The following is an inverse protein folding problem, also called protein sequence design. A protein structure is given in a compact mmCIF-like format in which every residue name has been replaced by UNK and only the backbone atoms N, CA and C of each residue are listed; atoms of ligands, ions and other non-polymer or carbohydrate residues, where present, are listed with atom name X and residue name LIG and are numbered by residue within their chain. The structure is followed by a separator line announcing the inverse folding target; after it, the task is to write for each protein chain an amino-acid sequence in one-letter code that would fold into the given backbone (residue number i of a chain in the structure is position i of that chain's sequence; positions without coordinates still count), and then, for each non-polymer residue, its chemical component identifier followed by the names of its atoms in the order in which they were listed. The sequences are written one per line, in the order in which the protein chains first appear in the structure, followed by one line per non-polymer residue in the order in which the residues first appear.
data_IF_526696732988
#
_entry.id   IF_526696732988
#
_cell.length_a   1.000
_cell.length_b   1.000
_cell.length_c   1.000
_cell.angle_alpha   90.00
_cell.angle_beta   90.00
_cell.angle_gamma   90.00
#
_symmetry.space_group_name_H-M   'P 1'
#
loop_
_entity.id
_entity.type
_entity.pdbx_description
1 polymer ?
#
# COMPACT_ATOMS: atom_id res chain seq x y z
N UNK A 1 43.72 3.62 -7.07
CA UNK A 1 43.36 4.79 -6.07
C UNK A 1 42.15 4.26 -5.18
N UNK A 2 42.34 3.95 -4.06
CA UNK A 2 41.17 3.48 -3.22
C UNK A 2 40.65 4.69 -2.80
N UNK A 3 39.10 5.28 -3.04
CA UNK A 3 39.03 6.01 -2.67
C UNK A 3 37.79 5.54 -1.70
N UNK A 4 38.73 5.52 -0.16
CA UNK A 4 37.86 4.99 1.37
C UNK A 4 37.10 6.27 1.34
N UNK A 5 35.48 6.19 1.16
CA UNK A 5 35.05 7.53 1.78
C UNK A 5 35.19 6.98 2.96
N UNK A 6 35.94 7.34 4.31
CA UNK A 6 35.60 7.92 5.45
C UNK A 6 34.97 8.64 5.99
N UNK A 7 33.75 8.43 6.38
CA UNK A 7 32.62 9.24 6.71
C UNK A 7 33.71 9.91 7.97
N UNK A 8 33.64 11.04 8.45
CA UNK A 8 34.71 11.81 9.14
C UNK A 8 33.42 11.38 10.40
N UNK A 9 33.78 10.94 11.33
CA UNK A 9 32.36 10.99 12.74
C UNK A 9 31.94 12.34 13.10
N UNK A 10 32.84 13.47 12.31
CA UNK A 10 31.97 15.27 12.51
C UNK A 10 31.14 15.20 11.64
N UNK A 11 31.43 14.24 10.39
CA UNK A 11 29.91 14.51 9.30
C UNK A 11 29.58 13.38 8.82
N UNK A 12 28.63 12.68 9.52
CA UNK A 12 27.88 11.31 8.95
C UNK A 12 27.51 11.70 8.07
N UNK A 13 27.19 12.50 7.20
CA UNK A 13 26.32 12.64 5.96
C UNK A 13 26.92 13.52 5.18
N UNK A 14 26.99 13.20 3.74
CA UNK A 14 27.74 13.42 2.65
C UNK A 14 27.05 12.64 1.11
N UNK A 15 26.54 13.47 0.31
CA UNK A 15 26.21 12.86 -1.40
C UNK A 15 24.76 12.02 -0.90
N UNK A 16 23.99 12.86 -0.18
CA UNK A 16 23.06 12.12 0.09
C UNK A 16 22.82 10.72 0.97
N UNK A 17 23.97 10.03 1.40
CA UNK A 17 23.93 8.91 2.59
C UNK A 17 24.83 9.58 3.63
N UNK A 18 24.63 8.42 4.87
CA UNK A 18 25.14 8.74 5.63
C UNK A 18 26.27 7.53 6.14
N UNK A 19 26.76 7.76 6.94
CA UNK A 19 28.04 7.00 7.01
C UNK A 19 27.27 6.19 8.58
N UNK A 20 27.46 4.82 8.87
CA UNK A 20 27.15 3.59 9.38
C UNK A 20 28.02 4.43 10.52
N UNK A 21 27.35 4.34 11.80
CA UNK A 21 27.68 4.13 13.04
C UNK A 21 28.23 3.39 13.35
N UNK A 22 29.53 3.23 14.06
CA UNK A 22 30.28 2.61 14.69
C UNK A 22 31.01 1.07 13.44
N UNK A 23 30.66 1.60 12.41
CA UNK A 23 31.57 0.06 11.40
C UNK A 23 31.38 1.00 10.07
N UNK A 24 32.25 0.35 9.13
CA UNK A 24 32.34 0.85 7.61
C UNK A 24 31.15 0.53 6.52
N UNK A 25 30.76 1.37 5.73
CA UNK A 25 30.04 1.58 5.80
C UNK A 25 29.23 2.83 5.38
N UNK A 26 27.77 2.87 4.60
CA UNK A 26 27.05 3.44 4.51
C UNK A 26 25.63 3.14 3.97
N UNK A 27 24.59 4.16 4.31
CA UNK A 27 23.31 3.65 4.22
C UNK A 27 22.35 5.00 3.60
N UNK A 28 21.40 4.65 2.94
CA UNK A 28 20.39 5.38 2.61
C UNK A 28 19.09 5.21 3.31
N UNK A 29 18.25 5.78 3.78
CA UNK A 29 16.96 5.38 4.64
C UNK A 29 15.80 6.48 3.92
N UNK A 30 14.54 5.83 3.83
CA UNK A 30 13.11 6.64 3.71
C UNK A 30 12.40 6.28 4.65
N UNK A 31 11.17 6.96 4.91
CA UNK A 31 10.23 6.48 5.41
C UNK A 31 9.49 5.66 5.24
N UNK A 32 9.47 4.69 7.05
CA UNK A 32 8.50 3.09 6.62
C UNK A 32 9.35 2.08 6.41
N UNK A 33 10.84 2.40 6.85
CA UNK A 33 11.39 1.11 6.55
C UNK A 33 12.02 1.17 5.14
N UNK A 34 12.22 2.06 4.02
CA UNK A 34 13.04 2.05 3.07
C UNK A 34 14.72 1.99 3.70
N UNK A 35 15.69 1.49 3.13
CA UNK A 35 16.88 1.51 3.25
C UNK A 35 17.58 1.32 2.26
N UNK A 36 18.56 1.40 1.73
CA UNK A 36 19.63 0.89 1.15
C UNK A 36 21.06 1.13 1.67
N UNK A 37 21.77 -0.09 1.93
CA UNK A 37 22.94 -0.54 2.71
C UNK A 37 23.94 -1.05 1.68
N UNK A 38 25.22 0.19 2.05
CA UNK A 38 26.37 -0.97 1.00
C UNK A 38 27.57 -0.80 1.80
N UNK A 39 28.42 -1.75 2.11
CA UNK A 39 29.32 -2.70 3.13
C UNK A 39 30.51 -2.92 1.87
N UNK A 40 31.30 -2.20 1.67
CA UNK A 40 32.00 -2.29 0.30
C UNK A 40 33.39 -2.97 0.84
N UNK A 41 33.72 -3.31 2.19
CA UNK A 41 34.84 -4.60 2.45
C UNK A 41 33.60 -6.18 2.70
N UNK A 42 32.57 -5.77 2.31
CA UNK A 42 31.98 -7.55 2.28
C UNK A 42 31.62 -7.15 1.04
N UNK A 43 31.71 -6.27 0.03
CA UNK A 43 31.36 -6.65 -1.70
C UNK A 43 29.55 -7.02 -1.90
N UNK A 44 28.99 -5.92 -0.24
CA UNK A 44 27.59 -6.21 -0.59
C UNK A 44 26.92 -4.89 -0.61
N UNK A 45 25.52 -5.01 -1.24
CA UNK A 45 24.35 -4.00 -0.90
C UNK A 45 23.40 -4.88 -0.63
N UNK A 46 22.41 -4.24 -0.03
CA UNK A 46 21.03 -4.54 0.59
C UNK A 46 20.34 -2.98 0.32
N UNK A 47 18.90 -3.84 -0.71
CA UNK A 47 17.84 -3.16 -0.61
C UNK A 47 16.78 -3.69 0.13
N UNK A 48 16.24 -2.70 1.07
CA UNK A 48 14.90 -2.94 2.11
C UNK A 48 13.32 -2.10 1.63
N UNK A 49 12.74 -2.52 1.00
CA UNK A 49 11.23 -1.76 0.98
C UNK A 49 10.42 -1.96 1.62
N UNK A 50 9.55 -1.34 2.71
CA UNK A 50 9.07 -1.27 3.71
C UNK A 50 7.40 -0.83 3.67
N UNK A 51 6.69 -1.28 4.44
CA UNK A 51 5.56 0.33 4.95
C UNK A 51 5.33 -0.18 6.55
N UNK A 52 6.83 -0.10 7.46
CA UNK A 52 6.77 -0.50 8.90
C UNK A 52 6.31 0.91 9.84
N UNK A 53 5.25 1.08 10.22
CA UNK A 53 4.16 2.17 10.96
C UNK A 53 5.61 2.36 12.29
N UNK A 54 6.19 3.38 12.73
CA UNK A 54 6.83 3.39 13.58
C UNK A 54 8.44 3.44 12.67
N UNK A 55 8.65 3.33 11.47
CA UNK A 55 10.20 3.07 11.43
C UNK A 55 10.81 3.74 10.54
N UNK A 56 10.98 4.59 11.58
CA UNK A 56 12.02 6.28 11.32
C UNK A 56 13.74 6.13 11.18
N UNK A 57 14.06 6.74 10.28
CA UNK A 57 15.58 7.45 10.11
C UNK A 57 16.77 7.43 11.12
N UNK A 58 16.72 5.76 11.71
CA UNK A 58 17.74 5.37 12.79
C UNK A 58 17.93 3.94 12.37
N UNK A 59 19.59 4.14 12.88
CA UNK A 59 20.24 2.69 12.18
C UNK A 59 20.00 1.54 13.75
N UNK A 60 19.21 2.26 14.52
CA UNK A 60 19.35 1.21 15.57
C UNK A 60 17.69 1.16 16.26
N UNK A 61 16.93 1.38 15.58
CA UNK A 61 15.27 0.94 15.85
C UNK A 61 14.63 1.07 14.23
N UNK A 62 14.05 -0.02 14.65
CA UNK A 62 12.50 -0.65 13.10
C UNK A 62 13.57 -2.05 12.92
N UNK A 63 14.06 -1.87 11.61
CA UNK A 63 13.85 -2.51 10.58
C UNK A 63 15.49 -2.74 10.86
N UNK A 64 17.01 -2.09 10.85
CA UNK A 64 18.37 -2.20 10.99
C UNK A 64 19.01 -2.57 11.66
N UNK A 65 17.92 -3.33 13.51
CA UNK A 65 18.67 -4.16 14.03
C UNK A 65 18.43 -5.46 14.12
N UNK A 66 17.47 -5.89 12.82
CA UNK A 66 17.19 -7.48 12.33
C UNK A 66 18.36 -7.67 11.49
N UNK A 67 18.55 -6.40 10.68
CA UNK A 67 19.46 -6.97 9.49
C UNK A 67 21.27 -6.96 10.37
N UNK A 68 21.21 -6.37 10.79
CA UNK A 68 22.50 -6.28 12.13
C UNK A 68 22.82 -7.90 12.55
N UNK A 69 21.31 -8.51 13.15
CA UNK A 69 21.86 -9.75 13.88
C UNK A 69 21.51 -10.78 12.39
N UNK A 70 21.45 -10.20 11.42
CA UNK A 70 21.14 -11.32 10.20
C UNK A 70 22.45 -11.44 9.71
N UNK A 71 23.21 -10.41 9.54
CA UNK A 71 24.28 -9.86 8.26
C UNK A 71 25.27 -11.05 8.67
N UNK A 72 25.54 -11.57 10.08
CA UNK A 72 26.97 -12.10 10.39
C UNK A 72 26.35 -13.33 9.54
N UNK A 73 25.50 -13.77 9.70
CA UNK A 73 24.98 -15.79 8.57
C UNK A 73 25.14 -15.35 6.99
N UNK A 74 24.64 -13.72 6.81
CA UNK A 74 24.84 -13.66 5.08
C UNK A 74 26.38 -13.58 4.97
N UNK A 75 27.41 -12.93 5.54
CA UNK A 75 28.56 -13.11 5.49
C UNK A 75 29.54 -14.18 5.28
N UNK A 76 28.72 -14.98 5.97
CA UNK A 76 28.96 -16.09 6.17
C UNK A 76 29.01 -17.16 4.94
N UNK A 77 28.03 -16.94 4.04
CA UNK A 77 28.24 -17.23 2.72
C UNK A 77 26.89 -18.56 3.04
N UNK A 78 26.21 -19.09 1.73
CA UNK A 78 24.96 -20.07 1.89
C UNK A 78 25.89 -21.03 2.75
N UNK A 79 25.04 -21.74 3.63
CA UNK A 79 25.52 -23.05 3.92
C UNK A 79 25.22 -24.10 3.01
N UNK A 80 26.11 -24.57 2.55
CA UNK A 80 26.25 -26.04 1.26
C UNK A 80 25.71 -26.76 1.81
N UNK A 81 24.49 -26.62 2.54
CA UNK A 81 23.51 -28.08 2.58
C UNK A 81 22.93 -28.07 1.60
N UNK A 82 22.92 -29.31 0.65
CA UNK A 82 22.05 -29.48 -0.48
C UNK A 82 20.18 -29.02 -0.52
N UNK A 83 19.70 -29.29 0.90
CA UNK A 83 18.66 -29.31 1.06
C UNK A 83 18.37 -28.01 1.47
N UNK A 84 18.89 -26.91 1.49
CA UNK A 84 18.98 -25.43 1.29
C UNK A 84 17.97 -24.40 0.84
N UNK A 85 18.34 -25.21 -0.86
CA UNK A 85 17.93 -24.42 -1.80
C UNK A 85 16.43 -25.00 -1.92
N UNK A 86 16.03 -26.38 -1.53
CA UNK A 86 14.56 -26.71 -2.52
C UNK A 86 13.92 -26.34 -1.08
N UNK A 87 14.23 -26.05 0.24
CA UNK A 87 13.44 -25.21 1.65
C UNK A 87 13.25 -24.11 1.48
N UNK A 88 13.95 -23.36 0.88
CA UNK A 88 14.07 -22.22 0.19
C UNK A 88 13.14 -21.52 -0.32
N UNK A 89 13.17 -22.50 -1.95
CA UNK A 89 12.17 -22.53 -2.98
C UNK A 89 10.29 -23.02 -2.38
N UNK A 90 10.58 -23.39 -1.64
CA UNK A 90 9.33 -23.88 -1.55
C UNK A 90 8.57 -22.76 -0.17
N UNK A 91 9.85 -22.28 0.37
CA UNK A 91 8.98 -21.27 1.51
C UNK A 91 8.80 -20.15 0.55
N UNK A 92 9.49 -19.51 -0.44
CA UNK A 92 9.34 -18.52 -1.36
C UNK A 92 7.99 -18.90 -2.32
N UNK A 93 8.08 -19.95 -2.44
CA UNK A 93 6.64 -20.35 -3.07
C UNK A 93 5.06 -19.63 -2.27
N UNK A 94 5.34 -19.75 -1.21
CA UNK A 94 4.40 -19.85 -0.73
C UNK A 94 4.13 -18.96 0.03
N UNK A 95 5.09 -17.83 0.39
CA UNK A 95 5.06 -16.26 0.95
C UNK A 95 4.18 -15.39 -0.27
N UNK A 96 3.04 -15.21 0.37
CA UNK A 96 2.34 -14.49 -0.43
C UNK A 96 1.80 -13.37 1.18
N UNK A 97 1.66 -12.10 0.16
CA UNK A 97 0.76 -11.33 1.54
C UNK A 97 -0.36 -11.08 0.92
N UNK A 98 -1.23 -11.43 1.95
CA UNK A 98 -2.44 -11.28 1.53
C UNK A 98 -3.46 -10.27 1.88
N UNK A 99 -3.57 -9.51 0.44
CA UNK A 99 -4.46 -8.47 0.23
C UNK A 99 -6.10 -8.31 0.30
N UNK A 100 -6.52 -9.74 -0.25
CA UNK A 100 -8.36 -9.81 0.17
C UNK A 100 -8.75 -9.61 1.32
N UNK A 101 -9.66 -9.05 2.08
CA UNK A 101 -10.20 -8.54 2.56
C UNK A 101 -10.81 -9.94 3.62
N UNK A 102 -11.09 -10.22 4.91
CA UNK A 102 -11.91 -11.26 5.17
C UNK A 102 -13.19 -11.18 4.26
N UNK A 103 -13.88 -12.69 3.55
CA UNK A 103 -14.97 -12.12 2.93
C UNK A 103 -15.75 -13.01 3.88
N UNK A 104 -17.09 -12.71 4.11
CA UNK A 104 -17.90 -13.78 4.98
C UNK A 104 -19.70 -14.14 4.69
N UNK A 105 -19.45 -13.14 3.89
CA UNK A 105 -20.96 -12.57 2.66
C UNK A 105 -21.13 -12.73 1.11
N UNK A 106 -22.38 -12.68 1.12
CA UNK A 106 -22.80 -12.23 -0.62
C UNK A 106 -22.88 -11.15 -0.98
N UNK A 107 -23.20 -10.08 0.24
CA UNK A 107 -23.34 -8.75 0.27
C UNK A 107 -24.99 -8.47 -0.70
N UNK A 108 -24.79 -7.45 -0.81
CA UNK A 108 -25.94 -6.23 -0.94
C UNK A 108 -25.78 -5.69 -2.76
N UNK A 109 -24.91 -6.77 -3.35
CA UNK A 109 -24.64 -6.33 -4.68
C UNK A 109 -25.20 -5.71 -5.53
N UNK A 110 -26.46 -7.18 -6.04
CA UNK A 110 -27.05 -6.38 -7.01
C UNK A 110 -28.29 -5.16 -6.81
N UNK A 111 -28.47 -4.81 -5.35
CA UNK A 111 -28.75 -3.42 -5.12
C UNK A 111 -28.24 -2.01 -5.46
N UNK A 112 -26.73 -2.30 -5.64
CA UNK A 112 -26.01 -1.44 -5.42
C UNK A 112 -25.20 -0.95 -6.89
N UNK A 113 -25.50 -2.05 -8.10
CA UNK A 113 -24.78 -2.69 -8.67
C UNK A 113 -25.11 -1.32 -9.81
N UNK A 114 -23.73 -0.79 -10.36
CA UNK A 114 -23.60 1.17 -10.44
C UNK A 114 -25.31 1.48 -10.22
N UNK A 115 -25.60 1.74 -8.89
CA UNK A 115 -26.14 2.94 -8.60
C UNK A 115 -25.22 3.93 -8.37
N UNK A 116 -25.75 5.06 -8.58
CA UNK A 116 -25.00 6.07 -8.19
C UNK A 116 -25.25 6.75 -6.94
N UNK A 117 -24.14 7.33 -6.07
CA UNK A 117 -24.10 7.71 -4.78
C UNK A 117 -23.37 9.03 -4.80
N UNK A 118 -24.74 10.31 -4.67
CA UNK A 118 -24.17 11.63 -4.65
C UNK A 118 -23.48 12.11 -3.58
N UNK A 119 -22.40 12.20 -3.39
CA UNK A 119 -21.65 12.31 -2.16
C UNK A 119 -22.11 13.88 -1.46
N UNK A 120 -22.19 13.74 -0.46
CA UNK A 120 -22.14 15.55 0.47
C UNK A 120 -21.07 16.35 0.29
N UNK A 121 -21.36 17.86 0.65
CA UNK A 121 -19.77 18.27 0.34
C UNK A 121 -18.67 17.51 1.64
N UNK A 122 -18.11 17.34 0.68
CA UNK A 122 -16.50 16.67 1.42
C UNK A 122 -15.34 17.74 1.49
N UNK A 123 -14.34 17.60 2.30
CA UNK A 123 -13.13 18.06 1.96
C UNK A 123 -11.83 17.54 0.37
N UNK A 124 -12.22 16.03 0.51
CA UNK A 124 -11.84 15.75 -1.05
C UNK A 124 -12.56 16.11 -2.15
N UNK A 125 -13.35 17.10 -2.01
CA UNK A 125 -14.20 17.44 -3.44
C UNK A 125 -15.04 15.86 -4.21
N UNK A 126 -15.02 15.23 -3.54
CA UNK A 126 -15.73 13.83 -4.13
C UNK A 126 -17.24 14.26 -4.59
N UNK A 127 -17.59 13.91 -5.59
CA UNK A 127 -19.39 14.12 -5.96
C UNK A 127 -19.83 12.96 -6.22
N UNK A 128 -19.35 11.87 -6.80
CA UNK A 128 -20.29 10.04 -6.62
C UNK A 128 -19.41 9.47 -6.89
N UNK A 129 -20.02 8.39 -5.73
CA UNK A 129 -19.29 6.87 -5.81
C UNK A 129 -20.21 6.22 -6.42
N UNK A 130 -19.39 5.40 -7.43
CA UNK A 130 -20.31 4.11 -8.08
C UNK A 130 -19.32 2.66 -7.97
N UNK A 131 -20.00 1.91 -8.06
CA UNK A 131 -19.72 0.77 -7.46
C UNK A 131 -20.26 -0.44 -9.14
N UNK A 132 -19.76 -1.01 -9.98
CA UNK A 132 -19.99 -1.79 -11.22
C UNK A 132 -19.27 -3.33 -10.51
N UNK A 133 -20.08 -4.22 -11.03
CA UNK A 133 -19.70 -5.64 -10.79
C UNK A 133 -19.89 -6.46 -12.21
N UNK A 134 -18.94 -7.07 -12.36
CA UNK A 134 -18.74 -8.12 -13.34
C UNK A 134 -18.64 -9.72 -13.11
N UNK A 135 -19.88 -10.04 -13.09
CA UNK A 135 -19.54 -11.65 -12.68
C UNK A 135 -19.47 -11.55 -11.26
N UNK A 136 -19.43 -12.96 -10.65
CA UNK A 136 -18.58 -13.21 -9.42
C UNK A 136 -17.17 -12.92 -8.64
N UNK A 137 -16.49 -12.25 -9.76
CA UNK A 137 -15.21 -12.35 -9.52
C UNK A 137 -14.64 -11.18 -9.60
N UNK A 138 -15.11 -9.70 -10.04
CA UNK A 138 -14.66 -8.67 -10.78
C UNK A 138 -15.04 -7.32 -9.53
N UNK A 139 -14.81 -6.53 -9.16
CA UNK A 139 -15.54 -5.09 -8.69
C UNK A 139 -15.27 -4.03 -9.50
N UNK A 140 -15.34 -2.60 -9.72
CA UNK A 140 -14.96 -1.58 -10.29
C UNK A 140 -15.31 -0.40 -9.61
N UNK A 141 -14.35 0.20 -8.78
CA UNK A 141 -15.00 1.39 -7.82
C UNK A 141 -15.22 2.23 -8.92
N UNK A 142 -15.68 3.40 -9.01
CA UNK A 142 -15.32 4.81 -9.46
C UNK A 142 -15.44 5.88 -8.50
N UNK A 143 -14.10 6.78 -8.23
CA UNK A 143 -14.83 7.98 -7.86
C UNK A 143 -14.45 8.75 -8.80
N UNK A 144 -15.83 10.00 -8.52
CA UNK A 144 -15.90 11.31 -9.44
C UNK A 144 -15.37 12.38 -8.59
N UNK A 145 -14.37 13.30 -8.69
CA UNK A 145 -14.23 14.49 -8.39
C UNK A 145 -14.82 15.42 -9.63
N UNK A 146 -14.76 16.89 -9.34
CA UNK A 146 -14.72 17.61 -9.99
C UNK A 146 -14.10 17.73 -10.95
N UNK A 147 -12.91 17.22 -11.71
CA UNK A 147 -12.10 17.33 -12.83
C UNK A 147 -12.18 15.86 -13.33
N UNK A 148 -11.94 14.74 -12.56
CA UNK A 148 -11.58 13.24 -13.27
C UNK A 148 -12.66 12.21 -12.57
N UNK A 149 -12.34 11.28 -13.39
CA UNK A 149 -13.54 10.10 -12.79
C UNK A 149 -12.13 9.19 -12.29
N UNK A 150 -11.99 8.55 -11.18
CA UNK A 150 -11.11 7.61 -10.90
C UNK A 150 -11.66 6.72 -11.15
N UNK A 151 -10.95 5.28 -10.77
CA UNK A 151 -11.26 3.82 -11.20
C UNK A 151 -10.28 3.08 -10.54
N UNK A 152 -10.54 2.09 -9.63
CA UNK A 152 -10.03 1.12 -8.88
C UNK A 152 -10.78 -0.29 -9.70
N UNK A 153 -9.86 -1.74 -9.92
CA UNK A 153 -10.63 -3.06 -10.49
C UNK A 153 -9.82 -3.44 -9.52
N UNK A 154 -10.88 -4.07 -8.54
CA UNK A 154 -10.87 -5.21 -7.90
C UNK A 154 -11.13 -6.51 -7.94
N UNK A 155 -10.21 -7.94 -7.69
CA UNK A 155 -10.80 -9.34 -7.26
C UNK A 155 -11.58 -9.39 -6.31
N UNK A 156 -12.80 -10.32 -6.75
CA UNK A 156 -13.87 -10.65 -5.34
C UNK A 156 -13.24 -12.26 -5.23
N UNK A 157 -13.88 -12.35 -3.64
CA UNK A 157 -14.05 -13.70 -3.15
C UNK A 157 -12.65 -14.36 -3.02
N UNK A 158 -11.59 -13.45 -2.49
CA UNK A 158 -10.06 -14.25 -2.40
C UNK A 158 -9.53 -13.50 -3.53
N UNK A 159 -9.75 -13.68 -4.81
CA UNK A 159 -8.96 -13.17 -5.90
C UNK A 159 -8.51 -11.59 -5.68
N UNK A 160 -7.27 -11.39 -6.46
CA UNK A 160 -7.21 -10.26 -6.37
C UNK A 160 -6.55 -9.84 -8.51
N UNK A 161 -6.50 -8.63 -8.65
CA UNK A 161 -6.52 -7.89 -9.81
C UNK A 161 -5.39 -7.07 -10.04
N UNK A 162 -4.53 -6.87 -11.03
CA UNK A 162 -3.77 -5.93 -11.69
C UNK A 162 -4.31 -4.85 -11.98
N UNK A 163 -4.51 -3.85 -11.74
CA UNK A 163 -5.11 -2.46 -12.96
C UNK A 163 -3.80 -1.45 -12.13
N UNK A 164 -4.64 -0.57 -13.24
CA UNK A 164 -4.16 1.39 -13.21
C UNK A 164 -4.91 1.99 -12.44
N UNK A 165 -4.86 2.87 -11.80
CA UNK A 165 -5.53 3.72 -11.24
C UNK A 165 -4.75 5.56 -11.41
N UNK A 166 -5.23 6.42 -11.67
CA UNK A 166 -5.66 7.88 -11.30
C UNK A 166 -5.51 8.70 -9.77
N UNK A 167 -6.62 7.51 -9.22
CA UNK A 167 -6.29 8.29 -7.70
C UNK A 167 -5.53 8.41 -7.10
N UNK A 168 -5.26 10.07 -6.57
CA UNK A 168 -3.69 10.22 -5.91
C UNK A 168 -4.02 10.18 -4.59
N UNK A 169 -2.97 10.09 -3.83
CA UNK A 169 -3.56 10.09 -2.06
C UNK A 169 -3.86 11.33 -1.50
N UNK A 170 -5.13 11.55 -1.94
CA UNK A 170 -6.03 12.66 -1.36
C UNK A 170 -5.22 13.03 -0.17
N UNK A 171 -4.37 13.70 0.42
CA UNK A 171 -4.28 13.59 1.63
C UNK A 171 -3.39 12.70 2.55
N UNK A 172 -3.00 11.36 1.41
CA UNK A 172 -2.62 10.12 2.58
C UNK A 172 -1.83 10.00 1.89
N UNK A 173 -1.18 10.59 0.82
CA UNK A 173 -0.21 9.55 0.33
C UNK A 173 1.60 10.75 0.11
N UNK A 174 1.37 11.75 1.26
CA UNK A 174 2.40 12.69 1.46
C UNK A 174 2.44 13.25 0.02
N UNK A 175 0.97 13.74 -0.78
CA UNK A 175 1.12 14.48 -1.39
C UNK A 175 1.12 14.27 -3.16
N UNK A 176 1.58 13.06 -2.86
CA UNK A 176 1.91 12.29 -4.45
C UNK A 176 0.81 12.35 -5.33
N UNK A 177 0.98 12.84 -6.90
CA UNK A 177 0.01 12.86 -7.15
C UNK A 177 0.46 12.58 -8.53
N UNK A 178 0.73 11.50 -9.12
CA UNK A 178 1.32 10.64 -10.21
C UNK A 178 0.06 10.23 -11.10
N UNK A 179 0.45 10.76 -12.56
CA UNK A 179 -0.68 10.81 -14.01
C UNK A 179 -1.31 9.20 -13.38
N UNK A 180 -0.95 7.98 -13.49
CA UNK A 180 -1.07 6.91 -13.15
C UNK A 180 -0.20 5.92 -12.21
N UNK A 181 -0.82 5.02 -11.53
CA UNK A 181 -0.32 3.78 -10.45
C UNK A 181 -0.56 2.37 -11.17
N UNK A 182 0.37 1.78 -11.06
CA UNK A 182 0.46 0.21 -11.19
C UNK A 182 -0.38 0.08 -9.74
N UNK A 183 -1.46 -0.93 -9.65
CA UNK A 183 -2.24 -1.32 -8.21
C UNK A 183 -2.46 -2.98 -8.64
N UNK A 184 -2.42 -3.41 -7.07
CA UNK A 184 -3.03 -5.06 -7.15
C UNK A 184 -3.92 -4.64 -6.07
N UNK A 185 -5.21 -4.95 -6.50
CA UNK A 185 -6.83 -4.60 -5.53
C UNK A 185 -7.49 -5.99 -5.63
N UNK A 186 -8.29 -6.15 -3.98
CA UNK A 186 -8.79 -7.29 -3.72
C UNK A 186 -10.12 -6.42 -3.22
N UNK A 187 -11.07 -6.89 -3.01
CA UNK A 187 -12.43 -6.81 -2.16
C UNK A 187 -13.34 -7.81 -1.86
N UNK A 188 -14.03 -7.17 -0.74
CA UNK A 188 -14.87 -8.45 -0.05
C UNK A 188 -15.94 -7.83 0.38
N UNK A 189 -16.79 -8.74 0.62
CA UNK A 189 -18.01 -8.59 2.03
C UNK A 189 -17.43 -8.81 2.93
N UNK A 190 -17.46 -8.27 4.00
CA UNK A 190 -16.96 -8.13 5.03
C UNK A 190 -18.24 -8.26 5.94
N UNK A 191 -19.19 -7.34 5.47
CA UNK A 191 -20.39 -7.81 6.13
C UNK A 191 -22.10 -7.80 4.83
N UNK A 192 -23.04 -8.32 5.37
CA UNK A 192 -24.05 -7.94 4.28
C UNK A 192 -24.45 -6.64 3.66
N UNK A 193 -23.57 -5.71 4.52
CA UNK A 193 -23.82 -4.28 4.06
C UNK A 193 -22.73 -3.43 3.70
N UNK A 194 -21.35 -4.00 3.95
CA UNK A 194 -20.24 -3.43 3.45
C UNK A 194 -19.35 -4.05 2.77
N UNK A 195 -19.30 -3.28 1.93
CA UNK A 195 -17.61 -3.81 0.96
C UNK A 195 -16.75 -3.03 1.30
N UNK A 196 -15.63 -4.14 1.70
CA UNK A 196 -14.13 -3.54 1.63
C UNK A 196 -13.29 -3.61 0.57
N UNK A 197 -12.59 -2.89 0.23
CA UNK A 197 -11.44 -2.68 -0.95
C UNK A 197 -10.29 -2.35 -0.12
N UNK A 198 -8.77 -3.59 -0.61
CA UNK A 198 -8.07 -3.00 -0.32
C UNK A 198 -7.10 -2.95 -1.39
N UNK A 199 -6.49 -1.50 -1.63
CA UNK A 199 -5.27 -1.40 -3.18
C UNK A 199 -4.35 -1.63 -2.85
N UNK A 200 -3.38 -1.94 -2.91
CA UNK A 200 -1.89 -1.99 -3.03
C UNK A 200 -1.44 -1.40 -4.21
N UNK A 201 -0.51 0.18 -4.01
CA UNK A 201 0.25 0.95 -4.89
C UNK A 201 1.30 0.21 -5.38
N UNK A 202 2.22 -0.25 -6.33
CA UNK A 202 2.94 -0.97 -6.09
C UNK A 202 4.51 -0.40 -6.81
N UNK A 203 4.28 0.49 -6.98
CA UNK A 203 5.48 1.33 -7.04
C UNK A 203 5.39 2.46 -5.38
N UNK A 204 4.90 2.30 -4.52
CA UNK A 204 4.99 3.05 -3.44
C UNK A 204 5.00 2.18 -2.09
N UNK A 205 4.83 2.44 -1.04
CA UNK A 205 4.67 2.32 0.22
C UNK A 205 3.54 1.85 0.61
N UNK A 206 2.29 2.90 0.15
CA UNK A 206 1.46 3.21 0.55
C UNK A 206 0.29 1.63 0.08
N UNK A 207 -0.83 1.45 1.10
CA UNK A 207 -1.65 0.66 0.74
C UNK A 207 -3.15 1.01 1.24
N UNK A 208 -3.92 1.40 0.70
CA UNK A 208 -5.14 1.87 0.60
C UNK A 208 -6.23 0.75 1.04
N UNK A 209 -7.27 1.23 2.15
CA UNK A 209 -8.32 0.16 2.52
C UNK A 209 -9.31 1.20 2.44
N UNK A 210 -10.79 0.74 1.33
CA UNK A 210 -11.87 1.47 1.41
C UNK A 210 -12.88 0.78 2.15
N UNK A 211 -14.03 1.73 2.65
CA UNK A 211 -15.24 0.98 3.45
C UNK A 211 -15.99 1.35 2.89
N UNK A 212 -17.16 0.29 2.54
CA UNK A 212 -18.35 1.50 1.73
C UNK A 212 -19.48 0.62 2.72
N UNK A 213 -19.91 1.21 3.46
CA UNK A 213 -20.97 0.88 4.38
C UNK A 213 -22.86 1.13 3.64
N UNK A 214 -23.70 0.62 3.03
CA UNK A 214 -24.60 0.49 2.28
C UNK A 214 -25.62 0.39 3.59
N UNK A 215 -26.36 1.85 3.47
CA UNK A 215 -28.13 1.62 3.60
C UNK A 215 -29.49 1.60 2.08
N UNK A 216 -30.11 1.43 2.93
CA UNK A 216 -31.11 2.06 1.71
C UNK A 216 -31.16 3.05 0.59
N UNK A 217 -30.91 3.67 0.76
CA UNK A 217 -30.74 5.49 0.12
C UNK A 217 -29.20 6.16 0.69
N UNK A 218 -28.64 5.63 1.54
CA UNK A 218 -27.26 6.46 1.55
C UNK A 218 -26.04 5.12 1.60
N UNK A 219 -24.86 5.78 1.29
CA UNK A 219 -23.76 5.02 1.54
C UNK A 219 -22.63 6.14 2.44
N UNK A 220 -21.70 5.11 3.61
CA UNK A 220 -20.81 5.76 3.96
C UNK A 220 -19.47 5.36 3.39
N UNK A 221 -19.12 5.82 2.75
CA UNK A 221 -17.33 6.17 2.37
C UNK A 221 -16.28 6.24 3.42
N UNK A 222 -15.58 5.59 3.57
CA UNK A 222 -14.60 5.92 4.48
C UNK A 222 -12.65 5.34 3.47
N UNK A 223 -12.15 6.00 3.64
CA UNK A 223 -10.80 5.74 2.91
C UNK A 223 -9.79 5.85 3.81
N UNK A 224 -9.06 4.71 4.48
CA UNK A 224 -7.44 4.55 5.33
C UNK A 224 -6.15 4.13 4.89
N UNK A 225 -4.82 4.72 4.43
CA UNK A 225 -3.52 4.19 4.27
C UNK A 225 -2.81 3.55 5.36
N UNK A 226 -2.25 2.56 5.01
CA UNK A 226 -1.68 1.60 5.97
C UNK A 226 -0.70 2.60 7.11
N UNK A 227 0.25 3.73 6.28
CA UNK A 227 1.49 4.47 6.65
C UNK A 227 1.07 5.65 6.23
N UNK A 228 1.53 6.84 6.69
CA UNK A 228 1.56 8.58 6.59
C UNK A 228 2.24 9.09 7.85
N UNK A 229 2.67 9.94 6.77
CA UNK A 229 3.72 11.05 7.84
C UNK A 229 2.55 12.16 8.52
N UNK A 230 1.42 12.12 7.98
CA UNK A 230 0.10 12.56 8.51
C UNK A 230 -0.45 12.13 9.17
N UNK A 231 -2.15 11.99 8.79
CA UNK A 231 -2.93 11.37 9.05
C UNK A 231 -3.14 10.23 8.31
N UNK A 232 -3.84 8.93 8.76
CA UNK A 232 -3.61 8.01 8.26
C UNK A 232 -5.67 7.50 7.89
N UNK A 233 -6.30 8.28 7.88
CA UNK A 233 -7.56 8.24 8.01
C UNK A 233 -7.95 9.40 7.21
N UNK A 234 -9.23 9.18 6.78
CA UNK A 234 -10.17 10.18 6.20
C UNK A 234 -11.12 10.65 6.79
N UNK A 235 -11.87 12.30 6.92
CA UNK A 235 -13.42 11.81 7.89
C UNK A 235 -14.40 11.35 6.43
N UNK A 236 -14.91 10.16 7.24
CA UNK A 236 -16.25 9.52 6.58
C UNK A 236 -16.62 10.09 5.66
N UNK A 237 -16.95 10.01 4.46
CA UNK A 237 -17.73 10.57 3.66
C UNK A 237 -19.65 10.16 3.45
N UNK A 238 -20.86 11.01 3.49
CA UNK A 238 -21.67 10.19 3.23
C UNK A 238 -22.20 10.97 2.14
N UNK A 239 -22.66 9.59 1.16
CA UNK A 239 -23.54 10.00 -0.36
C UNK A 239 -24.93 9.46 -0.10
N UNK A 240 -25.87 10.19 -1.02
CA UNK A 240 -27.06 9.70 -0.85
C UNK A 240 -27.23 9.24 -2.45
N UNK A 241 -28.09 7.70 -2.59
CA UNK A 241 -28.47 7.15 -3.88
C UNK A 241 -29.47 8.34 -4.54
N UNK A 242 -29.17 8.76 -5.85
CA UNK A 242 -29.44 9.15 -7.21
C UNK A 242 -30.93 8.58 -7.15
N UNK A 243 -31.76 9.78 -7.02
CA UNK A 243 -33.30 9.77 -6.96
C UNK A 243 -33.92 9.93 -8.52
N UNK A 244 -33.81 8.85 -8.73
CA UNK A 244 -34.25 8.57 -10.34
C UNK A 244 -35.19 9.49 -10.84
N UNK A 245 -35.13 10.22 -11.21
CA UNK A 245 -36.26 11.05 -11.82
C UNK A 245 -36.82 10.28 -12.30
N UNK A 246 -38.33 10.42 -11.70
CA UNK A 246 -39.36 9.89 -12.85
C UNK A 246 -39.77 10.47 -13.98
N UNK A 247 -39.39 10.78 -15.07
CA UNK A 247 -39.76 10.67 -16.12
C UNK A 247 -41.28 10.77 -16.46
N UNK A 248 -42.11 11.71 -15.94
CA UNK A 248 -43.71 11.49 -16.24
C UNK A 248 -44.33 11.24 -17.44
#
# INVERSE_FOLDING_TARGET
MEAVGQGTPERPYGLHWWALPGRPGFYAFGAFGQYAFVLPEHGLAMAITGAVPGSISRPDVGIPPIVWAHLPAILSGADADAGSAAALLERTSALALAIAPPASDTGCADRIDGTRFDALPNEDGIRSITLRFRGAKHCRLAIETVTVVHTIDAGLNGDWIEGETSLPGMGLHHGYEPERLSTVAAAGWTAPQTLTLNCQYVETAFRDRFELTFADDALVFSRSVNVNGGRTTLAPIRALREKTSQST
#
